data_IF_715534612847
#
_entry.id   IF_715534612847
#
_cell.length_a   1.000
_cell.length_b   1.000
_cell.length_c   1.000
_cell.angle_alpha   90.00
_cell.angle_beta   90.00
_cell.angle_gamma   90.00
#
_symmetry.space_group_name_H-M   'P 1'
#
loop_
_entity.id
_entity.type
_entity.pdbx_description
1 polymer ?
#
# COMPACT_ATOMS: atom_id res chain seq x y z
N UNK A 1 44.48 -39.43 -37.60
CA UNK A 1 42.86 -39.24 -36.68
C UNK A 1 43.31 -38.43 -35.24
N UNK A 2 42.90 -37.63 -35.31
CA UNK A 2 42.57 -36.26 -33.83
C UNK A 2 41.69 -37.09 -32.62
N UNK A 3 42.29 -37.18 -31.44
CA UNK A 3 41.02 -37.59 -30.54
C UNK A 3 41.19 -35.74 -29.87
N UNK A 4 39.78 -35.58 -30.08
CA UNK A 4 39.33 -34.32 -29.39
C UNK A 4 38.65 -34.84 -28.11
N UNK A 5 39.11 -34.12 -26.85
CA UNK A 5 38.68 -34.55 -25.50
C UNK A 5 38.03 -33.92 -25.15
N UNK A 6 36.91 -33.95 -25.08
CA UNK A 6 35.51 -32.76 -24.31
C UNK A 6 35.69 -32.74 -22.84
N UNK A 7 36.36 -31.24 -22.40
CA UNK A 7 36.45 -31.07 -20.82
C UNK A 7 34.85 -30.95 -20.49
N UNK A 8 34.72 -31.52 -19.54
CA UNK A 8 33.45 -31.25 -18.32
C UNK A 8 33.82 -30.10 -18.19
N UNK A 9 33.10 -29.09 -18.48
CA UNK A 9 33.11 -28.09 -17.49
C UNK A 9 32.31 -28.24 -16.42
N UNK A 10 33.28 -27.39 -15.33
CA UNK A 10 33.11 -27.37 -13.74
C UNK A 10 31.32 -27.27 -13.36
N UNK A 11 30.81 -27.30 -12.14
CA UNK A 11 29.31 -26.82 -12.34
C UNK A 11 29.70 -25.41 -11.98
N UNK A 12 28.65 -24.82 -12.24
CA UNK A 12 28.38 -23.52 -12.11
C UNK A 12 27.82 -23.08 -10.43
N UNK A 13 28.71 -23.23 -9.61
CA UNK A 13 28.29 -22.34 -8.23
C UNK A 13 27.10 -21.57 -8.21
N UNK A 14 26.11 -21.54 -8.31
CA UNK A 14 25.49 -20.40 -8.00
C UNK A 14 25.06 -19.86 -6.62
N UNK A 15 25.73 -18.52 -6.68
CA UNK A 15 26.05 -17.74 -5.31
C UNK A 15 24.85 -17.94 -4.67
N UNK A 16 24.84 -17.67 -3.51
CA UNK A 16 24.18 -17.36 -2.77
C UNK A 16 23.27 -16.81 -3.06
N UNK A 17 21.12 -16.85 -3.16
CA UNK A 17 20.56 -15.74 -3.73
C UNK A 17 20.87 -14.69 -2.41
N UNK A 18 20.65 -13.82 -2.18
CA UNK A 18 20.64 -12.76 -1.32
C UNK A 18 19.35 -13.26 -1.15
N UNK A 19 19.14 -13.51 0.34
CA UNK A 19 18.13 -13.57 1.09
C UNK A 19 17.46 -11.86 0.78
N UNK A 20 16.79 -11.85 -0.32
CA UNK A 20 15.74 -10.15 0.09
C UNK A 20 15.07 -10.56 1.10
N UNK A 21 14.85 -9.38 1.78
CA UNK A 21 14.18 -8.86 3.01
C UNK A 21 12.68 -8.84 2.58
N UNK A 22 11.94 -9.68 3.07
CA UNK A 22 10.73 -9.51 3.17
C UNK A 22 9.90 -8.08 3.06
N UNK A 23 9.30 -7.68 2.39
CA UNK A 23 8.27 -6.14 2.13
C UNK A 23 7.78 -6.51 3.98
N UNK A 24 7.10 -7.06 4.32
CA UNK A 24 6.41 -7.14 5.96
C UNK A 24 7.62 -6.69 6.90
N UNK A 25 8.35 -7.60 6.67
CA UNK A 25 9.75 -7.12 7.69
C UNK A 25 10.14 -5.61 7.36
N UNK A 26 10.39 -5.41 6.32
CA UNK A 26 10.75 -3.89 5.69
C UNK A 26 9.68 -2.59 6.89
N UNK A 27 8.58 -3.06 6.41
CA UNK A 27 7.47 -2.48 6.89
C UNK A 27 7.27 -2.31 8.26
N UNK A 28 7.57 -3.42 8.71
CA UNK A 28 7.49 -3.70 10.22
C UNK A 28 8.54 -3.15 11.11
N UNK A 29 9.83 -2.96 10.78
CA UNK A 29 11.07 -2.46 11.52
C UNK A 29 10.82 -0.55 11.27
N UNK A 30 10.72 -0.54 9.81
CA UNK A 30 10.02 0.72 9.68
C UNK A 30 8.92 1.62 10.42
N UNK A 31 7.95 1.14 11.02
CA UNK A 31 7.01 1.30 12.06
C UNK A 31 7.28 1.24 13.37
N UNK A 32 8.17 -0.01 13.97
CA UNK A 32 8.88 0.11 14.99
C UNK A 32 9.69 0.83 15.29
N UNK A 33 10.61 1.65 14.23
CA UNK A 33 11.54 2.59 14.28
C UNK A 33 11.21 3.75 14.92
N UNK A 34 9.86 4.42 13.49
CA UNK A 34 9.25 5.13 13.64
C UNK A 34 8.11 5.69 14.97
N UNK A 35 8.05 4.47 15.93
CA UNK A 35 6.73 4.69 16.78
C UNK A 35 5.58 4.42 16.38
N UNK A 36 5.41 3.70 15.05
CA UNK A 36 4.03 4.17 14.75
C UNK A 36 3.02 2.89 15.13
N UNK A 37 2.21 3.37 15.49
CA UNK A 37 1.31 2.09 15.82
C UNK A 37 0.43 1.38 15.12
N UNK A 38 0.53 -0.03 14.73
CA UNK A 38 -0.20 -0.99 13.83
C UNK A 38 -0.68 -2.07 14.94
N UNK A 39 -1.62 -2.89 13.94
CA UNK A 39 -2.00 -3.73 13.90
C UNK A 39 -1.40 -5.14 12.89
N UNK A 40 -1.30 -5.97 12.84
CA UNK A 40 -0.22 -6.85 11.92
C UNK A 40 -0.89 -8.22 12.38
N UNK A 41 -1.78 -9.13 11.12
CA UNK A 41 -2.52 -10.38 10.73
C UNK A 41 -1.50 -11.00 9.48
N UNK A 42 -0.99 -12.02 9.56
CA UNK A 42 -1.17 -13.20 8.55
C UNK A 42 -2.36 -13.97 8.24
N UNK A 43 -2.31 -13.06 6.81
CA UNK A 43 -3.66 -13.59 5.88
C UNK A 43 -3.36 -14.81 5.20
N UNK A 44 -2.35 -15.29 4.59
CA UNK A 44 -1.77 -16.48 4.34
C UNK A 44 -0.34 -16.51 4.42
N UNK A 45 0.33 -17.76 3.88
CA UNK A 45 1.84 -17.71 4.01
C UNK A 45 2.90 -16.53 3.29
N UNK A 46 2.48 -15.62 2.55
CA UNK A 46 2.64 -14.93 2.12
C UNK A 46 2.23 -13.66 1.66
N UNK A 47 1.14 -13.38 2.62
CA UNK A 47 0.39 -12.30 2.50
C UNK A 47 0.14 -11.56 4.08
N UNK A 48 0.48 -10.74 4.35
CA UNK A 48 0.52 -9.99 5.46
C UNK A 48 -0.22 -8.65 5.55
N UNK A 49 -0.99 -8.34 6.56
CA UNK A 49 -1.86 -7.07 6.34
C UNK A 49 -1.12 -6.44 7.91
N UNK A 50 -1.45 -5.41 7.44
CA UNK A 50 -1.00 -4.13 8.29
C UNK A 50 -2.17 -3.43 8.96
N UNK A 51 -3.03 -3.07 9.91
CA UNK A 51 -3.40 -1.77 9.97
C UNK A 51 -3.18 -1.10 11.09
N UNK A 52 -3.16 0.65 10.38
CA UNK A 52 -2.14 1.51 10.50
C UNK A 52 -3.49 2.62 11.15
N UNK A 53 -3.50 3.21 12.60
CA UNK A 53 -4.97 3.78 12.93
C UNK A 53 -4.16 5.09 12.57
N UNK A 54 -4.63 6.36 12.35
CA UNK A 54 -4.03 7.62 11.71
C UNK A 54 -5.23 8.63 11.98
N UNK A 55 -5.15 9.78 12.75
CA UNK A 55 -5.79 10.83 13.08
C UNK A 55 -5.08 12.04 12.49
N UNK A 56 -6.04 12.64 11.62
CA UNK A 56 -5.92 13.91 10.50
C UNK A 56 -6.43 15.12 11.71
N UNK A 57 -5.62 15.57 12.92
CA UNK A 57 -6.22 16.43 13.91
C UNK A 57 -6.97 17.58 13.35
N UNK A 58 -6.38 18.20 12.09
CA UNK A 58 -6.77 19.46 11.65
C UNK A 58 -8.37 19.29 11.08
N UNK A 59 -8.65 18.32 10.48
CA UNK A 59 -10.22 18.28 10.18
C UNK A 59 -10.58 16.93 10.73
N UNK A 60 -10.69 16.42 11.75
CA UNK A 60 -11.09 15.26 12.67
C UNK A 60 -11.49 14.30 12.45
N UNK A 61 -10.24 13.69 11.54
CA UNK A 61 -10.74 12.51 10.92
C UNK A 61 -9.76 11.40 11.27
N UNK A 62 -10.57 10.45 11.84
CA UNK A 62 -10.00 9.15 12.48
C UNK A 62 -9.84 8.17 11.31
N UNK A 63 -8.88 7.63 10.74
CA UNK A 63 -8.60 6.67 9.67
C UNK A 63 -8.13 5.60 10.04
N UNK A 64 -8.41 4.44 9.24
CA UNK A 64 -7.66 2.87 9.39
C UNK A 64 -6.61 2.57 7.88
N UNK A 65 -5.16 3.07 7.56
CA UNK A 65 -5.02 2.61 6.52
C UNK A 65 -5.14 1.25 6.50
N UNK A 66 -4.93 0.41 6.03
CA UNK A 66 -4.77 -1.22 5.35
C UNK A 66 -3.86 -1.04 4.26
N UNK A 67 -2.79 -1.97 4.81
CA UNK A 67 -1.56 -2.08 4.45
C UNK A 67 -1.71 -3.61 3.78
N UNK A 68 -2.19 -4.17 2.46
CA UNK A 68 -1.66 -5.57 2.59
C UNK A 68 -0.28 -5.80 1.43
N UNK A 69 0.44 -6.51 1.93
CA UNK A 69 1.81 -7.09 1.43
C UNK A 69 1.95 -8.16 1.20
N UNK A 70 2.24 -8.62 0.02
CA UNK A 70 2.06 -9.57 -0.87
C UNK A 70 4.15 -9.73 -0.69
N UNK A 71 4.44 -10.86 -0.36
CA UNK A 71 5.87 -10.78 0.18
C UNK A 71 6.65 -11.82 -0.96
N UNK A 72 5.82 -12.36 -1.61
CA UNK A 72 6.72 -13.15 -3.02
C UNK A 72 6.82 -12.46 -4.01
N UNK A 73 6.64 -11.35 -4.19
CA UNK A 73 6.43 -10.28 -5.48
C UNK A 73 6.87 -8.69 -4.63
N UNK A 74 6.88 -8.37 -3.71
CA UNK A 74 7.37 -7.25 -2.71
C UNK A 74 6.17 -6.27 -3.34
N UNK A 75 4.85 -6.97 -3.29
CA UNK A 75 3.62 -5.52 -3.45
C UNK A 75 3.23 -5.48 -2.26
N UNK A 76 3.23 -3.70 -1.74
CA UNK A 76 1.90 -3.31 -1.12
C UNK A 76 0.64 -2.71 -1.76
N UNK A 77 -0.26 -2.77 -1.24
CA UNK A 77 -1.46 -2.09 -1.50
C UNK A 77 -1.95 -1.37 -0.61
N UNK A 78 -1.40 0.13 -0.32
CA UNK A 78 -2.32 0.65 0.88
C UNK A 78 -3.52 1.28 0.23
N UNK A 79 -4.66 1.06 1.43
CA UNK A 79 -5.81 1.54 1.34
C UNK A 79 -6.67 2.29 2.48
N UNK A 80 -7.79 3.00 2.42
CA UNK A 80 -8.98 3.12 3.11
C UNK A 80 -10.08 2.91 2.44
N UNK A 81 -11.06 2.84 3.03
CA UNK A 81 -12.78 2.69 2.68
C UNK A 81 -13.50 3.65 3.39
N UNK A 82 -14.42 4.52 2.81
CA UNK A 82 -15.50 5.37 3.75
C UNK A 82 -16.71 5.32 3.25
N UNK A 83 -17.89 5.48 4.16
CA UNK A 83 -19.21 5.04 3.36
C UNK A 83 -19.43 6.67 2.50
N UNK A 84 -19.65 6.83 1.69
CA UNK A 84 -20.26 7.90 0.87
C UNK A 84 -21.55 8.57 1.70
N UNK A 85 -21.57 10.34 1.82
CA UNK A 85 -22.51 10.93 2.12
C UNK A 85 -23.81 10.59 1.51
N UNK A 86 -25.23 10.22 1.80
CA UNK A 86 -26.28 10.17 1.59
C UNK A 86 -26.77 11.16 0.85
N UNK A 87 -27.38 10.73 -0.30
CA UNK A 87 -28.39 11.73 -0.73
C UNK A 87 -27.92 12.82 -1.59
N UNK A 88 -27.13 12.29 -2.48
CA UNK A 88 -25.89 13.16 -3.72
C UNK A 88 -25.42 11.82 -4.35
N UNK A 89 -25.48 11.63 -5.68
CA UNK A 89 -24.70 11.25 -6.80
C UNK A 89 -23.25 11.92 -6.62
N UNK A 90 -22.50 11.43 -6.62
CA UNK A 90 -20.83 12.02 -6.46
C UNK A 90 -20.00 11.13 -7.10
N UNK A 91 -20.62 10.67 -8.69
CA UNK A 91 -19.57 10.17 -9.54
C UNK A 91 -18.80 11.49 -10.41
N UNK A 92 -19.27 12.19 -10.71
CA UNK A 92 -18.96 13.27 -11.42
C UNK A 92 -17.28 13.53 -10.81
N UNK A 93 -18.07 14.26 -9.24
CA UNK A 93 -16.77 14.91 -8.08
C UNK A 93 -15.56 13.65 -8.15
N UNK A 94 -16.19 12.55 -8.29
CA UNK A 94 -15.55 11.33 -8.06
C UNK A 94 -14.30 11.48 -9.19
N UNK A 95 -14.72 11.52 -10.19
CA UNK A 95 -14.07 11.07 -11.67
C UNK A 95 -13.43 12.00 -11.67
N UNK A 96 -13.69 13.39 -11.34
CA UNK A 96 -12.21 14.57 -11.54
C UNK A 96 -11.76 14.73 -10.48
N UNK A 97 -11.95 14.03 -9.98
CA UNK A 97 -11.25 13.66 -8.29
C UNK A 97 -9.73 12.83 -8.49
N UNK A 98 -10.56 11.30 -9.31
CA UNK A 98 -9.80 10.59 -9.91
C UNK A 98 -8.85 10.69 -10.71
N UNK A 99 -9.19 11.49 -11.55
CA UNK A 99 -8.21 11.93 -12.90
C UNK A 99 -7.28 13.02 -12.63
N UNK A 100 -7.14 13.07 -11.40
CA UNK A 100 -5.70 13.93 -10.63
C UNK A 100 -4.87 13.58 -9.81
N UNK A 101 -5.37 12.03 -9.57
CA UNK A 101 -4.23 10.80 -9.08
C UNK A 101 -3.47 10.59 -10.15
N UNK A 102 -1.88 11.17 -9.60
CA UNK A 102 -1.01 10.67 -9.93
C UNK A 102 -0.94 8.53 -9.62
N UNK A 103 -0.98 8.82 -8.00
CA UNK A 103 -0.56 7.12 -7.49
C UNK A 103 -1.81 6.89 -6.69
N UNK A 104 -2.52 6.02 -7.60
CA UNK A 104 -3.59 5.08 -7.00
C UNK A 104 -4.94 5.71 -7.47
N UNK A 105 -6.16 5.14 -7.01
CA UNK A 105 -7.21 5.01 -7.32
C UNK A 105 -7.90 5.41 -6.49
N UNK A 106 -9.55 6.59 -7.07
CA UNK A 106 -10.40 6.22 -6.55
C UNK A 106 -11.66 4.95 -7.25
N UNK A 107 -12.57 4.33 -6.32
CA UNK A 107 -13.32 3.16 -6.79
C UNK A 107 -14.72 3.58 -5.43
N UNK A 108 -15.92 3.07 -6.25
CA UNK A 108 -16.88 3.06 -5.28
C UNK A 108 -17.42 1.67 -5.75
N UNK A 109 -17.28 0.98 -4.81
CA UNK A 109 -17.31 -0.76 -4.47
C UNK A 109 -18.93 -1.38 -5.41
N UNK A 110 -19.01 -1.87 -5.74
CA UNK A 110 -20.36 -2.44 -6.87
C UNK A 110 -21.18 -2.91 -5.85
N UNK A 111 -22.39 -2.56 -5.63
CA UNK A 111 -23.61 -2.90 -4.24
C UNK A 111 -22.94 -2.01 -2.82
N UNK A 112 -21.94 -1.48 -2.83
CA UNK A 112 -21.46 -0.91 -1.22
C UNK A 112 -21.92 0.78 -1.75
N UNK A 113 -22.17 1.24 -0.69
CA UNK A 113 -21.74 2.90 -0.36
C UNK A 113 -20.59 3.43 0.07
N UNK A 114 -19.57 2.71 -0.11
CA UNK A 114 -18.33 2.78 -0.20
C UNK A 114 -17.28 3.35 -1.00
N UNK A 115 -16.91 4.55 -0.94
CA UNK A 115 -15.84 4.65 -2.01
C UNK A 115 -14.22 4.28 -1.31
N UNK A 116 -13.49 3.76 -1.96
CA UNK A 116 -12.40 3.01 -1.49
C UNK A 116 -11.07 4.05 -2.56
N UNK A 117 -10.39 4.68 -1.39
CA UNK A 117 -8.98 4.66 -2.35
C UNK A 117 -7.96 3.47 -2.02
N UNK A 118 -7.13 3.41 -3.52
CA UNK A 118 -6.30 2.24 -3.21
C UNK A 118 -4.74 2.85 -4.02
N UNK A 119 -3.80 2.21 -3.99
CA UNK A 119 -2.24 2.30 -4.00
C UNK A 119 -1.63 1.82 -4.18
N UNK A 120 -0.67 0.86 -4.89
CA UNK A 120 0.19 0.25 -5.20
C UNK A 120 1.76 0.44 -5.33
N UNK A 121 2.39 0.08 -4.47
CA UNK A 121 4.14 0.46 -4.42
C UNK A 121 4.72 -0.91 -4.43
N UNK A 122 5.94 -0.53 -4.17
CA UNK A 122 6.78 -1.85 -3.81
C UNK A 122 7.65 -1.40 -3.04
N UNK A 123 8.68 -1.94 -2.19
CA UNK A 123 9.64 -1.85 -1.08
C UNK A 123 11.11 -2.67 -1.55
N UNK A 124 12.31 -2.33 -2.32
CA UNK A 124 13.29 -3.24 -2.44
C UNK A 124 14.58 -3.06 -0.83
N UNK A 125 14.46 -2.28 0.00
CA UNK A 125 15.70 -1.83 0.70
C UNK A 125 14.75 -1.33 1.53
N UNK A 126 15.95 -1.01 2.89
CA UNK A 126 15.24 -0.57 3.76
C UNK A 126 15.32 1.01 3.75
N UNK A 127 16.50 1.52 2.94
CA UNK A 127 16.71 2.89 2.34
C UNK A 127 15.65 3.69 2.03
N UNK A 128 15.04 2.86 0.81
CA UNK A 128 13.85 3.35 -0.06
C UNK A 128 12.51 3.02 1.06
N UNK A 129 12.44 2.73 2.19
CA UNK A 129 10.96 2.87 3.00
C UNK A 129 10.57 3.80 3.25
N UNK A 130 11.04 4.59 3.95
CA UNK A 130 11.17 6.14 4.23
C UNK A 130 10.13 7.20 2.96
N UNK A 131 10.52 6.99 1.80
CA UNK A 131 10.46 8.02 1.12
C UNK A 131 9.00 7.15 -0.02
N UNK A 132 9.35 6.15 -0.06
CA UNK A 132 8.31 5.37 -0.98
C UNK A 132 6.98 5.52 -0.23
N UNK A 133 7.35 4.70 1.55
CA UNK A 133 6.16 4.34 1.95
C UNK A 133 5.36 6.38 1.94
N UNK A 134 6.15 7.34 2.73
CA UNK A 134 5.81 8.27 2.86
C UNK A 134 4.78 8.76 1.68
N UNK A 135 5.64 8.81 0.62
CA UNK A 135 5.00 9.00 -0.95
C UNK A 135 3.28 9.03 -1.31
N UNK A 136 3.22 7.89 -0.83
CA UNK A 136 2.21 7.21 -0.97
C UNK A 136 0.92 6.90 0.20
N UNK A 137 1.80 7.43 1.49
CA UNK A 137 0.90 7.67 2.45
C UNK A 137 0.30 9.16 2.15
N UNK A 138 1.42 10.31 2.07
CA UNK A 138 0.85 11.62 1.63
C UNK A 138 -0.05 11.65 0.91
N UNK A 139 -0.30 11.06 -0.33
CA UNK A 139 -1.21 10.90 -1.64
C UNK A 139 -2.77 10.08 -0.95
N UNK A 140 -2.48 9.22 0.05
CA UNK A 140 -3.76 8.61 0.55
C UNK A 140 -4.16 10.05 1.36
N UNK A 141 -3.51 10.38 2.69
CA UNK A 141 -4.10 11.49 3.61
C UNK A 141 -4.64 12.91 2.75
N UNK A 142 -3.84 12.59 1.48
CA UNK A 142 -4.41 14.22 0.63
C UNK A 142 -6.07 13.84 0.22
N UNK A 143 -5.84 12.46 -0.40
CA UNK A 143 -6.99 12.07 -1.04
C UNK A 143 -8.30 12.04 -0.17
N UNK A 144 -7.92 11.63 1.21
CA UNK A 144 -8.91 11.44 2.14
C UNK A 144 -9.31 12.93 2.76
N UNK A 145 -8.68 13.90 3.09
CA UNK A 145 -8.84 15.32 3.15
C UNK A 145 -9.58 15.64 2.05
N UNK A 146 -9.32 15.65 0.97
CA UNK A 146 -10.23 16.12 0.05
C UNK A 146 -11.48 15.31 -0.39
N UNK A 147 -12.21 14.82 -0.01
CA UNK A 147 -13.02 13.84 0.08
C UNK A 147 -13.78 14.59 1.36
N UNK A 148 -13.52 14.57 2.76
CA UNK A 148 -13.87 15.52 3.38
C UNK A 148 -14.52 16.64 3.37
N UNK A 149 -12.95 17.59 2.38
CA UNK A 149 -13.64 18.87 2.47
C UNK A 149 -14.77 19.23 1.51
N UNK A 150 -14.94 18.40 0.46
CA UNK A 150 -16.33 18.39 -0.29
C UNK A 150 -17.26 17.81 0.19
N UNK A 151 -17.24 17.30 1.25
CA UNK A 151 -18.46 16.76 1.87
C UNK A 151 -19.28 15.36 1.44
N UNK A 152 -18.34 14.91 0.34
CA UNK A 152 -18.51 13.31 -0.11
C UNK A 152 -18.88 12.15 0.89
N UNK A 153 -17.93 12.11 1.33
CA UNK A 153 -18.00 10.84 3.00
C UNK A 153 -18.22 11.45 3.99
N UNK A 154 -19.62 10.35 4.73
CA UNK A 154 -19.88 10.38 5.58
C UNK A 154 -18.75 10.67 7.07
N UNK A 155 -19.38 11.45 7.86
CA UNK A 155 -18.08 11.82 9.32
C UNK A 155 -19.40 11.34 10.56
N UNK A 156 -18.39 10.88 11.82
CA UNK A 156 -19.43 11.18 12.42
C UNK A 156 -20.02 12.16 12.99
N UNK A 157 -20.10 13.49 12.96
CA UNK A 157 -20.98 14.43 12.72
C UNK A 157 -22.23 14.24 13.01
#
# INVERSE_FOLDING_TARGET
MSTTTCKKRKPYKRGARNKTTKTSTLLKDYFNKNNIIFYQRTAEQNIEVFLVPYDIQKQDIKLHIRIIVIDDINLCNMSFSYELNKNTDYSKELLDMNSKLVNGRLSVEKDSNQVTYATNFRLHSNSDVQDIYNQHFESCVSTLASLYKRKIIKTNE
#
